data_IF_357740160836
#
_entry.id   IF_357740160836
#
_cell.length_a   1.000
_cell.length_b   1.000
_cell.length_c   1.000
_cell.angle_alpha   90.00
_cell.angle_beta   90.00
_cell.angle_gamma   90.00
#
_symmetry.space_group_name_H-M   'P 1'
#
loop_
_entity.id
_entity.type
_entity.pdbx_description
1 polymer ?
#
# COMPACT_ATOMS: atom_id res chain seq x y z
N UNK A 1 7.18 5.52 3.89
CA UNK A 1 7.27 4.14 3.48
C UNK A 1 5.44 3.90 4.07
N UNK A 2 5.09 3.31 2.21
CA UNK A 2 3.92 3.08 2.16
C UNK A 2 3.73 1.65 2.16
N UNK A 3 2.51 1.15 2.70
CA UNK A 3 2.10 -0.15 3.22
C UNK A 3 1.50 -0.98 2.54
N UNK A 4 1.30 -2.08 1.20
CA UNK A 4 0.29 -2.90 0.69
C UNK A 4 0.09 -3.78 1.28
N UNK A 5 -1.23 -4.96 1.21
CA UNK A 5 -1.34 -5.59 1.50
C UNK A 5 -0.31 -6.72 1.03
N UNK A 6 -0.06 -7.93 1.80
CA UNK A 6 0.89 -8.83 1.33
C UNK A 6 0.68 -9.62 0.74
N UNK A 7 1.21 -10.49 -0.39
CA UNK A 7 0.50 -11.51 -1.48
C UNK A 7 1.31 -12.23 -0.55
N UNK A 8 0.06 -12.97 0.07
CA UNK A 8 1.08 -14.06 0.82
C UNK A 8 0.49 -15.77 -0.09
N UNK A 9 1.79 -15.83 -0.22
CA UNK A 9 1.98 -17.49 -0.82
C UNK A 9 1.18 -18.70 0.30
N UNK A 10 1.12 -19.70 0.24
CA UNK A 10 0.29 -21.06 1.11
C UNK A 10 1.44 -21.33 2.11
N UNK A 11 3.08 -21.14 1.83
CA UNK A 11 3.76 -21.31 3.04
C UNK A 11 3.65 -20.17 4.12
N UNK A 12 4.05 -18.63 3.40
CA UNK A 12 4.28 -17.64 4.18
C UNK A 12 2.91 -17.37 5.27
N UNK A 13 1.22 -18.16 4.64
CA UNK A 13 0.14 -17.75 5.22
C UNK A 13 0.32 -18.79 6.67
N UNK A 14 0.51 -19.66 6.23
CA UNK A 14 1.33 -20.76 7.17
C UNK A 14 1.73 -20.02 8.21
N UNK A 15 2.85 -19.72 8.00
CA UNK A 15 3.97 -19.02 9.10
C UNK A 15 3.05 -17.96 9.83
N UNK A 16 2.30 -17.13 8.98
CA UNK A 16 1.08 -16.21 9.76
C UNK A 16 0.12 -16.30 10.98
N UNK A 17 -0.13 -17.71 10.28
CA UNK A 17 -1.96 -18.43 10.90
C UNK A 17 -1.18 -19.20 12.46
N UNK A 18 0.26 -19.58 12.60
CA UNK A 18 1.18 -20.12 13.35
C UNK A 18 1.22 -19.50 14.28
N UNK A 19 1.74 -18.43 14.09
CA UNK A 19 1.70 -17.05 15.49
C UNK A 19 0.39 -16.42 15.84
N UNK A 20 -0.78 -16.78 15.09
CA UNK A 20 -2.01 -16.31 15.67
C UNK A 20 -2.40 -17.38 16.30
N UNK A 21 -2.09 -18.37 16.31
CA UNK A 21 -2.78 -19.96 16.74
C UNK A 21 -1.86 -19.72 17.90
N UNK A 22 -0.54 -19.48 18.32
CA UNK A 22 0.30 -19.46 19.45
C UNK A 22 -0.32 -17.65 20.38
N UNK A 23 0.02 -17.25 19.74
CA UNK A 23 -0.85 -15.90 20.08
C UNK A 23 -2.11 -15.31 20.82
N UNK A 24 -2.69 -15.70 20.25
CA UNK A 24 -4.18 -15.83 20.31
C UNK A 24 -4.29 -14.51 19.90
N UNK A 25 -3.50 -13.68 18.80
CA UNK A 25 -3.66 -12.10 17.89
C UNK A 25 -3.88 -12.35 16.57
N UNK A 26 -4.72 -11.45 16.08
CA UNK A 26 -4.87 -11.49 14.43
C UNK A 26 -3.75 -10.47 13.86
N UNK A 27 -3.23 -10.85 12.87
CA UNK A 27 -1.68 -10.44 12.55
C UNK A 27 -2.37 -9.98 10.80
N UNK A 28 -2.27 -8.60 10.67
CA UNK A 28 -2.24 -8.12 8.86
C UNK A 28 -0.71 -8.36 8.54
N UNK A 29 -0.61 -8.79 7.51
CA UNK A 29 0.72 -8.85 6.67
C UNK A 29 0.65 -7.43 5.65
N UNK A 30 1.29 -6.79 5.77
CA UNK A 30 1.60 -5.48 4.98
C UNK A 30 3.07 -6.10 4.45
N UNK A 31 3.58 -5.57 3.34
CA UNK A 31 4.83 -5.42 2.63
C UNK A 31 4.67 -3.72 2.45
N UNK A 32 6.11 -3.35 3.12
CA UNK A 32 6.46 -2.13 2.62
C UNK A 32 7.01 -2.19 1.16
N UNK A 33 6.06 -1.14 0.96
CA UNK A 33 6.52 -0.30 -0.65
C UNK A 33 7.57 1.08 -0.57
N UNK A 34 8.23 0.36 -1.20
CA UNK A 34 9.72 1.22 -0.82
C UNK A 34 9.24 2.23 -2.28
N UNK A 35 8.92 3.35 -1.83
CA UNK A 35 8.11 4.86 -2.97
C UNK A 35 9.03 6.27 -2.60
N UNK A 36 9.31 6.57 -3.45
CA UNK A 36 10.33 8.00 -3.81
C UNK A 36 8.98 8.75 -4.31
N UNK A 37 9.31 10.20 -3.60
CA UNK A 37 8.18 11.14 -4.75
C UNK A 37 8.68 10.80 -6.64
N UNK A 38 7.62 11.01 -6.80
CA UNK A 38 7.96 11.14 -8.54
C UNK A 38 7.45 12.30 -8.74
N UNK A 39 8.38 12.50 -9.70
CA UNK A 39 8.67 14.16 -10.59
C UNK A 39 7.08 13.98 -11.31
N UNK A 40 6.20 15.04 -11.28
CA UNK A 40 5.23 15.14 -12.10
C UNK A 40 5.54 16.54 -13.31
N UNK A 41 5.02 15.99 -14.67
CA UNK A 41 5.56 17.20 -15.12
C UNK A 41 3.68 17.63 -15.61
N UNK A 42 3.76 18.67 -15.91
CA UNK A 42 2.72 20.07 -15.93
C UNK A 42 1.02 19.12 -16.97
N UNK A 43 1.84 18.24 -17.75
CA UNK A 43 1.04 17.51 -18.70
C UNK A 43 -0.12 17.05 -17.81
N UNK A 44 0.80 16.03 -16.77
CA UNK A 44 -0.44 14.83 -15.89
C UNK A 44 -0.78 15.34 -14.85
N UNK A 45 -0.10 16.48 -14.35
CA UNK A 45 -0.56 17.42 -13.28
C UNK A 45 -2.27 17.66 -13.05
N UNK A 46 -2.68 17.76 -14.32
CA UNK A 46 -4.16 18.71 -14.87
C UNK A 46 -5.31 17.31 -14.15
N UNK A 47 -4.66 15.92 -15.01
CA UNK A 47 -5.48 14.69 -14.84
C UNK A 47 -5.58 14.62 -13.41
N UNK A 48 -4.51 14.34 -12.84
CA UNK A 48 -4.18 14.20 -11.25
C UNK A 48 -5.15 14.97 -10.59
N UNK A 49 -5.26 16.45 -10.91
CA UNK A 49 -5.90 17.41 -9.90
C UNK A 49 -7.48 17.34 -9.92
N UNK A 50 -7.57 16.26 -11.49
CA UNK A 50 -9.37 16.34 -11.71
C UNK A 50 -9.63 15.18 -11.04
N UNK A 51 -8.40 14.33 -10.82
CA UNK A 51 -9.39 12.95 -10.05
C UNK A 51 -8.90 13.52 -8.38
N UNK A 52 -8.19 14.08 -7.97
CA UNK A 52 -8.16 14.70 -6.32
C UNK A 52 -9.91 15.31 -5.79
N UNK A 53 -9.90 16.19 -7.08
CA UNK A 53 -11.67 16.59 -6.79
C UNK A 53 -12.47 15.81 -6.95
N UNK A 54 -12.18 14.44 -7.50
CA UNK A 54 -13.50 13.89 -7.83
C UNK A 54 -13.74 12.47 -6.68
N UNK A 55 -12.41 12.46 -6.33
CA UNK A 55 -12.20 11.53 -5.18
C UNK A 55 -12.59 12.51 -3.67
N UNK A 56 -12.35 13.80 -3.68
CA UNK A 56 -12.58 14.30 -2.08
C UNK A 56 -11.39 14.30 -1.65
N UNK A 57 -10.28 14.00 -2.34
CA UNK A 57 -8.87 13.59 -1.29
C UNK A 57 -7.11 13.71 -2.23
N UNK A 58 -6.53 13.90 -1.17
CA UNK A 58 -5.47 14.31 -1.84
C UNK A 58 -4.65 13.05 -2.34
N UNK A 59 -4.31 13.21 -3.20
CA UNK A 59 -3.12 11.85 -3.24
C UNK A 59 -1.81 12.60 -4.41
N UNK A 60 -0.66 11.23 -4.17
CA UNK A 60 0.31 11.71 -3.91
C UNK A 60 0.95 10.68 -5.08
N UNK A 61 1.48 11.05 -5.65
CA UNK A 61 2.16 10.69 -7.05
C UNK A 61 3.68 9.84 -6.37
N UNK A 62 4.22 8.53 -6.74
CA UNK A 62 5.24 8.23 -6.37
C UNK A 62 5.69 6.94 -7.58
N UNK A 63 7.27 6.70 -7.15
CA UNK A 63 7.81 5.89 -7.99
C UNK A 63 8.49 4.77 -7.37
#
# INVERSE_FOLDING_TARGET
MLYAFSDLDNERLRKVQNVEKETGLKLLALNVVDVEPATIHDDALKDIQALERDLGMTVVAVS
#
